data_IF_012915964255
#
_entry.id   IF_012915964255
#
_cell.length_a   1.000
_cell.length_b   1.000
_cell.length_c   1.000
_cell.angle_alpha   90.00
_cell.angle_beta   90.00
_cell.angle_gamma   90.00
#
_symmetry.space_group_name_H-M   'P 1'
#
loop_
_entity.id
_entity.type
_entity.pdbx_description
1 polymer ?
#
# COMPACT_ATOMS: atom_id res chain seq x y z
N UNK A 1 16.04 4.08 7.03
CA UNK A 1 16.20 5.35 6.92
C UNK A 1 17.23 6.39 7.45
N UNK A 2 17.85 5.28 8.52
CA UNK A 2 19.23 5.56 9.23
C UNK A 2 18.75 6.71 10.27
N UNK A 3 17.37 6.87 10.80
CA UNK A 3 16.94 8.32 11.95
C UNK A 3 16.17 7.46 12.42
N UNK A 4 15.93 8.35 13.62
CA UNK A 4 14.56 7.93 15.05
C UNK A 4 13.36 8.25 13.57
N UNK A 5 12.46 7.18 14.19
CA UNK A 5 11.43 7.20 13.86
C UNK A 5 10.14 8.87 14.32
N UNK A 6 9.65 9.17 13.52
CA UNK A 6 8.82 10.44 13.44
C UNK A 6 8.23 10.62 14.82
N UNK A 7 7.36 9.63 15.34
CA UNK A 7 7.09 9.91 16.55
C UNK A 7 7.89 9.70 17.86
N UNK A 8 9.13 9.36 17.66
CA UNK A 8 10.10 9.25 18.54
C UNK A 8 10.82 10.52 18.56
N UNK A 9 10.48 11.55 18.17
CA UNK A 9 11.13 13.22 18.51
C UNK A 9 10.62 13.71 19.60
N UNK A 10 10.91 13.82 20.51
CA UNK A 10 10.49 14.50 21.67
C UNK A 10 9.17 15.70 21.67
N UNK A 11 9.50 16.32 21.02
CA UNK A 11 8.57 17.30 20.21
C UNK A 11 7.26 17.28 19.65
N UNK A 12 7.47 15.88 19.24
CA UNK A 12 6.38 15.66 18.05
C UNK A 12 5.03 14.59 18.42
N UNK A 13 6.15 13.59 19.16
CA UNK A 13 5.33 12.45 19.87
C UNK A 13 4.25 11.67 19.43
N UNK A 14 3.29 11.53 20.10
CA UNK A 14 2.37 11.14 19.16
C UNK A 14 1.24 12.14 18.20
N UNK A 15 1.43 13.25 18.17
CA UNK A 15 1.11 14.14 16.83
C UNK A 15 1.30 13.33 15.73
N UNK A 16 2.55 12.56 15.63
CA UNK A 16 2.33 11.79 14.50
C UNK A 16 1.63 10.93 14.01
N UNK A 17 0.96 11.06 14.58
CA UNK A 17 -0.67 9.88 13.70
C UNK A 17 -1.14 11.33 13.27
N UNK A 18 -1.50 11.97 13.50
CA UNK A 18 -2.43 13.22 13.03
C UNK A 18 -1.75 13.45 11.62
N UNK A 19 -0.08 13.74 11.70
CA UNK A 19 0.65 14.08 10.89
C UNK A 19 0.90 12.46 9.59
N UNK A 20 0.61 11.48 9.83
CA UNK A 20 0.23 10.42 9.17
C UNK A 20 -0.84 10.28 8.32
N UNK A 21 -2.06 11.09 9.07
CA UNK A 21 -3.26 11.31 8.67
C UNK A 21 -3.32 12.28 7.11
N UNK A 22 -2.66 13.44 7.79
CA UNK A 22 -2.14 14.51 6.79
C UNK A 22 -1.37 14.38 5.35
N UNK A 23 -0.20 13.20 5.60
CA UNK A 23 0.40 12.52 4.54
C UNK A 23 -0.55 11.79 3.54
N UNK A 24 -1.16 10.52 3.96
CA UNK A 24 -2.22 10.53 3.60
C UNK A 24 -3.52 11.26 2.10
N UNK A 25 -3.70 12.83 3.57
CA UNK A 25 -4.53 13.73 2.62
C UNK A 25 -3.89 14.56 1.67
N UNK A 26 -2.48 14.29 1.85
CA UNK A 26 -1.53 14.85 0.92
C UNK A 26 -1.94 14.60 -0.86
N UNK A 27 -2.21 12.94 -0.94
CA UNK A 27 -2.07 12.53 -1.86
C UNK A 27 -3.15 12.45 -3.45
N UNK A 28 -4.56 12.58 -2.23
CA UNK A 28 -5.58 13.52 -3.07
C UNK A 28 -5.34 14.91 -3.51
N UNK A 29 -4.71 15.67 -2.59
CA UNK A 29 -4.41 17.25 -2.80
C UNK A 29 -3.71 17.20 -4.27
N UNK A 30 -2.38 16.69 -3.92
CA UNK A 30 -1.20 16.17 -5.51
C UNK A 30 -2.34 15.69 -6.62
N UNK A 31 -3.12 14.77 -6.72
CA UNK A 31 -4.08 14.29 -7.98
C UNK A 31 -4.38 14.98 -8.43
N UNK A 32 -5.80 15.44 -7.00
CA UNK A 32 -6.52 17.24 -7.28
C UNK A 32 -5.57 18.27 -8.28
N UNK A 33 -4.47 18.55 -7.86
CA UNK A 33 -4.03 20.07 -8.23
C UNK A 33 -3.52 19.57 -9.77
N UNK A 34 -3.05 18.24 -10.11
CA UNK A 34 -2.12 18.17 -10.99
C UNK A 34 -2.48 17.65 -12.21
N UNK A 35 -3.71 16.58 -12.14
CA UNK A 35 -4.43 15.94 -12.43
C UNK A 35 -6.12 15.85 -12.94
N UNK A 36 -6.69 16.64 -12.35
CA UNK A 36 -8.21 16.45 -12.02
C UNK A 36 -8.32 17.11 -13.73
N UNK A 37 -7.83 17.72 -14.70
CA UNK A 37 -8.35 17.65 -16.04
C UNK A 37 -8.08 16.62 -17.19
N UNK A 38 -7.03 15.81 -16.55
CA UNK A 38 -7.32 14.37 -17.25
C UNK A 38 -8.07 13.44 -17.34
N UNK A 39 -8.05 12.91 -18.69
CA UNK A 39 -9.02 11.84 -18.82
C UNK A 39 -8.87 10.62 -17.27
N UNK A 40 -8.13 10.18 -17.39
CA UNK A 40 -7.73 9.54 -16.45
C UNK A 40 -7.86 9.64 -14.58
N UNK A 41 -7.97 10.81 -14.10
CA UNK A 41 -8.17 11.64 -12.86
C UNK A 41 -9.09 10.63 -11.80
N UNK A 42 -10.02 10.45 -12.36
CA UNK A 42 -11.00 9.53 -11.80
C UNK A 42 -10.40 7.84 -11.50
N UNK A 43 -9.83 7.55 -12.57
CA UNK A 43 -9.02 6.05 -12.03
C UNK A 43 -8.00 6.38 -11.37
N UNK A 44 -6.95 7.49 -11.27
CA UNK A 44 -5.83 7.52 -10.62
C UNK A 44 -6.46 7.44 -8.93
N UNK A 45 -7.35 8.70 -8.63
CA UNK A 45 -7.89 8.48 -7.83
C UNK A 45 -8.50 7.21 -6.69
N UNK A 46 -9.28 6.64 -7.84
CA UNK A 46 -9.64 4.91 -7.68
C UNK A 46 -8.87 4.12 -7.02
N UNK A 47 -7.45 4.07 -8.05
CA UNK A 47 -6.61 3.17 -8.11
C UNK A 47 -5.71 3.56 -6.54
N UNK A 48 -5.34 4.90 -5.95
CA UNK A 48 -4.73 5.20 -5.21
C UNK A 48 -5.68 4.42 -3.65
N UNK A 49 -7.26 4.88 -3.92
CA UNK A 49 -7.79 4.43 -2.62
C UNK A 49 -8.09 3.35 -2.39
N UNK A 50 -7.88 2.02 -3.47
CA UNK A 50 -7.96 0.49 -3.37
C UNK A 50 -5.97 0.29 -2.84
N UNK A 51 -5.23 0.64 -3.66
CA UNK A 51 -4.12 0.57 -3.09
C UNK A 51 -4.08 0.70 -1.78
N UNK A 52 -4.65 1.91 -1.00
CA UNK A 52 -4.67 2.18 0.53
C UNK A 52 -5.31 1.00 1.13
N UNK A 53 -6.51 0.62 0.92
CA UNK A 53 -7.33 0.14 1.03
C UNK A 53 -6.67 -1.70 1.67
N UNK A 54 -5.96 -2.07 0.48
CA UNK A 54 -5.40 -3.39 0.35
C UNK A 54 -4.52 -2.95 1.33
N UNK A 55 -3.34 -2.23 1.06
CA UNK A 55 -2.34 -1.95 2.36
C UNK A 55 -3.04 -2.22 3.84
N UNK A 56 -3.94 -1.43 3.81
CA UNK A 56 -4.46 -1.64 5.38
C UNK A 56 -4.96 -2.31 6.00
N UNK A 57 -5.89 -3.57 5.01
CA UNK A 57 -6.29 -4.52 5.04
C UNK A 57 -5.12 -5.98 5.17
N UNK A 58 -3.84 -5.55 4.37
CA UNK A 58 -2.91 -6.41 4.88
C UNK A 58 -2.01 -6.35 6.27
N UNK A 59 -2.27 -5.04 6.66
CA UNK A 59 -1.67 -4.56 7.98
C UNK A 59 -2.05 -5.31 9.19
N UNK A 60 -3.98 -4.87 9.28
CA UNK A 60 -4.71 -5.74 10.07
C UNK A 60 -4.66 -7.09 9.83
N UNK A 61 -4.17 -7.98 8.82
CA UNK A 61 -3.72 -9.29 9.07
C UNK A 61 -2.58 -9.54 9.55
N UNK A 62 -1.69 -8.70 9.56
CA UNK A 62 -0.05 -8.64 10.19
C UNK A 62 -0.55 -8.67 11.76
N UNK A 63 -1.42 -7.53 12.16
CA UNK A 63 -1.22 -6.75 13.87
C UNK A 63 -2.08 -7.85 14.19
N UNK A 64 -2.99 -8.55 13.45
CA UNK A 64 -4.11 -9.89 14.50
C UNK A 64 -2.95 -10.96 14.43
N UNK A 65 -2.78 -11.16 13.85
CA UNK A 65 -1.48 -12.53 13.49
C UNK A 65 -0.49 -12.33 14.31
N UNK A 66 -0.25 -11.35 14.63
CA UNK A 66 1.16 -11.23 15.48
C UNK A 66 1.11 -10.69 17.03
N UNK A 67 -0.04 -9.67 17.38
CA UNK A 67 -0.27 -9.49 18.59
C UNK A 67 -1.49 -9.34 18.93
N UNK A 68 -2.55 -10.14 18.28
CA UNK A 68 -3.67 -10.57 18.90
C UNK A 68 -3.55 -11.68 19.90
N UNK A 69 -3.86 -11.95 20.85
CA UNK A 69 -4.31 -13.02 22.25
C UNK A 69 -2.67 -13.70 22.68
N UNK A 70 -2.99 -14.94 23.02
CA UNK A 70 -1.85 -15.92 23.59
C UNK A 70 -0.76 -15.74 22.17
N UNK A 71 0.28 -15.64 22.18
CA UNK A 71 1.26 -16.10 21.11
C UNK A 71 1.48 -17.66 20.85
N UNK A 72 0.71 -17.88 19.51
CA UNK A 72 0.69 -19.51 19.33
C UNK A 72 1.70 -19.77 17.67
N UNK A 73 2.67 -20.32 17.86
CA UNK A 73 3.13 -20.76 16.27
C UNK A 73 2.53 -21.09 15.39
N UNK A 74 1.33 -21.95 16.01
CA UNK A 74 0.69 -23.02 15.07
C UNK A 74 -0.36 -22.15 14.21
N UNK A 75 -0.80 -20.56 14.29
CA UNK A 75 -1.08 -19.81 13.69
C UNK A 75 -0.23 -19.51 12.46
N UNK A 76 1.00 -19.35 11.95
CA UNK A 76 1.87 -18.97 11.23
C UNK A 76 1.99 -20.17 10.40
N UNK A 77 1.07 -19.94 9.10
CA UNK A 77 1.10 -20.91 7.90
C UNK A 77 2.04 -20.35 6.92
N UNK A 78 2.28 -20.82 5.54
CA UNK A 78 2.88 -20.10 4.38
C UNK A 78 1.60 -19.58 3.73
N UNK A 79 0.67 -19.71 3.35
CA UNK A 79 -0.61 -19.26 2.87
C UNK A 79 -0.75 -17.82 3.58
N UNK A 80 -0.67 -18.11 5.00
CA UNK A 80 -0.77 -16.54 5.74
C UNK A 80 -0.22 -15.75 5.46
N UNK A 81 1.61 -15.95 5.57
CA UNK A 81 2.41 -15.13 5.29
C UNK A 81 2.54 -14.60 4.31
N UNK A 82 2.16 -15.16 2.70
CA UNK A 82 2.18 -15.53 1.62
C UNK A 82 0.75 -13.70 1.79
N UNK A 83 -0.09 -14.37 1.78
CA UNK A 83 -1.44 -13.22 2.19
C UNK A 83 -1.31 -11.80 2.93
N UNK A 84 -0.30 -11.88 3.63
CA UNK A 84 0.15 -10.75 5.02
C UNK A 84 1.14 -9.86 3.51
N UNK A 85 1.88 -10.35 2.85
CA UNK A 85 3.04 -10.10 2.00
C UNK A 85 2.27 -9.81 0.85
N UNK A 86 1.15 -10.16 0.09
CA UNK A 86 0.60 -9.89 -1.45
C UNK A 86 -0.07 -8.46 -0.73
N UNK A 87 -1.27 -8.62 0.25
CA UNK A 87 -2.17 -7.03 0.70
C UNK A 87 -0.80 -6.18 1.53
N UNK A 88 -0.20 -6.45 2.08
CA UNK A 88 0.32 -5.39 2.73
C UNK A 88 1.70 -4.44 2.32
N UNK A 89 1.92 -5.26 1.67
CA UNK A 89 3.39 -5.14 0.16
C UNK A 89 3.24 -4.67 -1.30
N UNK A 90 2.95 -5.63 -1.78
CA UNK A 90 3.01 -6.16 -3.10
C UNK A 90 2.00 -5.17 -3.90
N UNK A 91 0.56 -5.30 -3.39
CA UNK A 91 0.01 -3.82 -4.41
C UNK A 91 0.67 -2.09 -4.10
N UNK A 92 1.12 -1.64 -3.27
CA UNK A 92 1.02 -0.29 -3.34
C UNK A 92 2.82 -0.51 -3.93
N UNK A 93 3.22 -1.22 -3.32
CA UNK A 93 5.11 -1.14 -3.76
C UNK A 93 5.53 -1.67 -5.51
N UNK A 94 4.74 -2.43 -5.69
CA UNK A 94 4.94 -2.60 -7.36
C UNK A 94 4.07 -2.84 -8.49
N UNK A 95 2.73 -3.59 -8.13
CA UNK A 95 1.70 -2.77 -9.04
C UNK A 95 1.67 -1.27 -9.49
N UNK A 96 1.12 -0.67 -8.12
CA UNK A 96 0.67 0.75 -7.90
C UNK A 96 1.45 2.04 -8.43
N UNK A 97 2.82 2.04 -8.66
CA UNK A 97 3.39 2.56 -9.88
C UNK A 97 3.09 2.32 -10.84
N UNK A 98 3.49 0.78 -11.43
CA UNK A 98 3.04 0.53 -12.68
C UNK A 98 2.10 1.03 -13.64
N UNK A 99 1.07 0.47 -12.84
CA UNK A 99 -0.63 1.07 -12.94
C UNK A 99 -0.63 2.53 -13.17
N UNK A 100 -0.21 3.49 -12.74
CA UNK A 100 0.05 4.97 -12.36
C UNK A 100 0.31 4.91 -14.18
N UNK A 101 1.28 4.42 -14.34
CA UNK A 101 2.08 4.89 -15.97
C UNK A 101 1.27 4.31 -16.96
N UNK A 102 0.80 3.25 -16.74
CA UNK A 102 -0.48 2.78 -18.05
C UNK A 102 -1.66 3.46 -18.00
N UNK A 103 -2.17 4.27 -16.93
CA UNK A 103 -3.35 4.82 -16.70
C UNK A 103 -2.84 6.82 -18.03
N UNK A 104 -1.66 6.73 -17.32
CA UNK A 104 -0.92 7.87 -18.11
C UNK A 104 -0.17 7.55 -18.79
N UNK A 105 -0.46 6.77 -19.78
CA UNK A 105 -0.25 6.14 -21.14
C UNK A 105 -1.67 6.59 -22.03
N UNK A 106 -2.81 6.36 -21.23
CA UNK A 106 -4.24 6.06 -21.93
C UNK A 106 -4.15 4.48 -21.74
N UNK A 107 -3.84 3.27 -21.42
CA UNK A 107 -4.43 2.24 -21.30
C UNK A 107 -5.64 1.81 -20.20
N UNK A 108 -6.11 0.75 -20.52
CA UNK A 108 -6.88 0.44 -19.59
C UNK A 108 -6.18 -0.84 -18.62
N UNK A 109 -6.56 -0.44 -17.40
CA UNK A 109 -5.71 -1.27 -16.58
C UNK A 109 -6.95 -2.87 -16.52
N UNK A 110 -8.07 -3.16 -17.12
CA UNK A 110 -8.20 -4.46 -17.48
C UNK A 110 -7.83 -5.36 -18.27
N UNK A 111 -6.65 -4.77 -19.38
CA UNK A 111 -6.17 -4.97 -20.54
C UNK A 111 -4.60 -5.78 -19.56
N UNK A 112 -4.79 -5.35 -18.55
CA UNK A 112 -2.97 -5.45 -17.95
C UNK A 112 -2.81 -6.61 -16.66
N UNK A 113 -3.91 -7.32 -16.27
CA UNK A 113 -4.32 -8.04 -15.34
C UNK A 113 -2.82 -8.98 -14.84
N UNK A 114 -2.79 -9.33 -16.48
CA UNK A 114 -0.91 -10.90 -15.84
C UNK A 114 0.11 -9.47 -15.45
N UNK A 115 0.05 -8.17 -15.94
CA UNK A 115 1.13 -7.44 -15.49
C UNK A 115 1.02 -7.41 -13.68
N UNK A 116 -0.95 -7.03 -13.48
CA UNK A 116 -0.70 -6.88 -12.02
C UNK A 116 -0.42 -8.36 -11.52
N UNK A 117 -0.66 -9.75 -11.76
CA UNK A 117 -0.42 -10.75 -11.11
C UNK A 117 1.52 -10.57 -11.27
N UNK A 118 1.92 -10.64 -11.99
CA UNK A 118 3.59 -10.75 -12.20
C UNK A 118 3.95 -9.51 -11.17
N UNK A 119 3.72 -8.89 -11.17
CA UNK A 119 4.30 -7.02 -10.10
C UNK A 119 4.20 -7.39 -8.79
N UNK A 120 2.66 -8.60 -8.98
CA UNK A 120 1.81 -9.18 -7.14
C UNK A 120 3.22 -10.32 -6.53
N UNK A 121 3.63 -11.22 -7.78
CA UNK A 121 4.32 -12.40 -7.02
C UNK A 121 6.38 -12.05 -6.96
N UNK A 122 6.20 -10.64 -7.48
CA UNK A 122 7.53 -10.27 -7.56
C UNK A 122 7.59 -9.22 -6.09
N UNK A 123 6.16 -8.58 -5.65
CA UNK A 123 6.39 -8.12 -4.21
C UNK A 123 6.41 -9.45 -3.21
N UNK A 124 5.66 -10.41 -3.64
CA UNK A 124 5.86 -11.77 -2.46
C UNK A 124 7.36 -11.76 -2.18
N UNK A 125 8.07 -12.05 -3.92
CA UNK A 125 9.69 -12.38 -4.04
C UNK A 125 9.91 -11.47 -2.86
N UNK A 126 9.97 -9.99 -2.79
CA UNK A 126 10.68 -9.10 -2.09
C UNK A 126 10.53 -8.93 -1.19
N UNK A 127 9.57 -9.04 -0.28
CA UNK A 127 9.31 -9.19 1.08
C UNK A 127 9.71 -10.74 1.67
N UNK A 128 10.44 -11.74 0.91
CA UNK A 128 11.14 -12.92 1.41
C UNK A 128 12.35 -12.44 1.50
N UNK A 129 13.06 -11.66 0.65
CA UNK A 129 14.56 -11.69 0.80
C UNK A 129 14.75 -10.43 1.70
#
# INVERSE_FOLDING_TARGET
>A
RGRSCWFRIPEVGMAAVNDGLMLRNHVHRILKKHFHEEAYYVHLVDLFNEAEFQTVCGEMIDVIATHDGKKDLSKYTMSLNRRIFEYKSSYYSFYLPIACALLMFGENLDDHVLAKDILVEIGIYYQVQ
#
